data_IF_826281003760
#
_entry.id   IF_826281003760
#
_cell.length_a   1.000
_cell.length_b   1.000
_cell.length_c   1.000
_cell.angle_alpha   90.00
_cell.angle_beta   90.00
_cell.angle_gamma   90.00
#
_symmetry.space_group_name_H-M   'P 1'
#
loop_
_entity.id
_entity.type
_entity.pdbx_description
1 polymer ?
#
# COMPACT_ATOMS: atom_id res chain seq x y z
N UNK A 1 6.26 3.99 -2.08
CA UNK A 1 5.15 4.46 -1.59
C UNK A 1 4.85 5.68 -1.61
N UNK A 2 5.37 6.84 -0.88
CA UNK A 2 4.44 8.05 -0.73
C UNK A 2 4.86 8.83 -2.18
N UNK A 3 5.61 8.97 -2.99
CA UNK A 3 5.82 9.09 -4.03
C UNK A 3 4.50 9.01 -4.87
N UNK A 4 4.11 7.79 -5.14
CA UNK A 4 3.12 7.39 -5.76
C UNK A 4 1.72 7.73 -4.96
N UNK A 5 1.65 7.83 -3.83
CA UNK A 5 0.18 8.05 -3.09
C UNK A 5 0.15 9.74 -2.91
N UNK A 6 0.87 10.02 -2.63
CA UNK A 6 1.05 11.61 -2.07
C UNK A 6 0.25 12.01 -1.69
N UNK A 7 -0.93 13.66 -2.50
CA UNK A 7 -1.79 13.84 -1.16
C UNK A 7 -3.29 12.83 -1.54
N UNK A 8 -3.28 11.66 -2.17
CA UNK A 8 -4.56 11.10 -2.30
C UNK A 8 -5.41 10.75 -1.20
N UNK A 9 -6.53 10.56 -1.44
CA UNK A 9 -7.51 10.12 0.36
C UNK A 9 -7.43 8.86 0.17
N UNK A 10 -7.34 8.01 1.11
CA UNK A 10 -7.42 6.98 1.39
C UNK A 10 -9.22 6.31 1.18
N UNK A 11 -10.11 7.34 2.00
CA UNK A 11 -11.55 7.19 2.00
C UNK A 11 -12.17 8.28 1.75
N UNK A 12 -13.53 8.04 0.54
CA UNK A 12 -14.17 9.18 0.21
C UNK A 12 -15.01 9.87 1.77
N UNK A 13 -15.44 8.93 2.97
CA UNK A 13 -16.09 9.70 3.78
C UNK A 13 -15.52 9.37 4.72
N UNK A 14 -15.17 8.60 5.05
CA UNK A 14 -14.69 7.96 6.94
C UNK A 14 -13.07 8.69 7.21
N UNK A 15 -12.48 7.63 8.12
CA UNK A 15 -11.14 8.34 9.00
C UNK A 15 -10.53 8.05 7.20
N UNK A 16 -9.66 8.68 6.79
CA UNK A 16 -8.32 9.29 6.30
C UNK A 16 -9.17 9.86 4.48
N UNK A 17 -10.09 10.72 4.72
CA UNK A 17 -10.71 11.48 4.00
C UNK A 17 -10.27 12.69 3.82
N UNK A 18 -9.07 12.96 3.69
CA UNK A 18 -8.54 14.45 3.70
C UNK A 18 -7.20 13.94 2.85
N UNK A 19 -6.61 15.16 2.14
CA UNK A 19 -5.40 15.34 1.28
C UNK A 19 -4.46 14.53 2.04
N UNK A 20 -3.86 13.67 1.71
CA UNK A 20 -2.30 12.90 2.21
C UNK A 20 -3.13 11.41 3.29
N UNK A 21 -3.94 11.34 3.30
CA UNK A 21 -5.07 10.40 3.82
C UNK A 21 -4.17 9.00 3.88
N UNK A 22 -3.85 8.83 1.75
CA UNK A 22 -3.01 7.19 1.80
C UNK A 22 -1.84 6.81 2.87
N UNK A 23 -1.19 8.22 2.47
CA UNK A 23 0.43 8.18 3.35
C UNK A 23 -0.23 7.65 4.81
N UNK A 24 -0.76 8.68 5.58
CA UNK A 24 -1.49 8.22 7.23
C UNK A 24 -1.89 6.84 6.94
N UNK A 25 -2.86 6.21 6.57
CA UNK A 25 -3.74 5.03 6.77
C UNK A 25 -2.35 4.02 6.18
N UNK A 26 -1.30 3.74 5.36
CA UNK A 26 -0.85 2.88 5.13
C UNK A 26 0.40 3.15 5.96
N UNK A 27 1.03 3.91 6.67
CA UNK A 27 1.75 3.99 7.37
C UNK A 27 1.05 3.49 9.34
N UNK A 28 0.13 3.99 9.17
CA UNK A 28 -0.70 3.25 10.46
C UNK A 28 -0.88 1.93 10.75
N UNK A 29 -1.43 1.54 8.99
CA UNK A 29 -1.32 0.04 9.43
C UNK A 29 -0.22 -1.09 9.20
N UNK A 30 0.71 -0.41 8.86
CA UNK A 30 2.52 -0.76 9.06
C UNK A 30 2.47 -1.45 10.40
N UNK A 31 1.91 0.29 11.18
CA UNK A 31 2.51 0.41 12.86
C UNK A 31 1.86 -0.99 13.43
N UNK A 32 0.42 -1.20 12.66
CA UNK A 32 -0.27 -2.13 13.35
C UNK A 32 0.14 -3.40 13.57
N UNK A 33 0.59 -3.88 11.94
CA UNK A 33 0.77 -5.01 11.49
C UNK A 33 2.03 -5.60 11.93
N UNK A 34 3.22 -4.52 12.51
CA UNK A 34 3.98 -4.73 13.06
C UNK A 34 4.07 -5.07 14.91
N UNK A 35 3.02 -4.31 15.38
CA UNK A 35 2.93 -4.36 16.64
C UNK A 35 2.52 -5.55 17.40
N UNK A 36 1.42 -6.56 16.32
CA UNK A 36 0.72 -7.29 15.93
C UNK A 36 1.82 -8.71 15.88
N UNK A 37 2.55 -8.59 15.02
CA UNK A 37 4.01 -9.70 14.59
C UNK A 37 4.80 -9.65 16.17
N UNK A 38 4.83 -8.80 17.03
CA UNK A 38 5.77 -8.64 17.91
C UNK A 38 4.93 -9.49 19.23
N UNK A 39 3.71 -10.44 19.03
CA UNK A 39 3.10 -10.86 19.62
C UNK A 39 3.24 -12.26 19.01
N UNK A 40 3.23 -12.56 17.78
CA UNK A 40 3.67 -13.91 17.37
C UNK A 40 5.55 -14.45 17.35
N UNK A 41 5.84 -15.52 17.63
CA UNK A 41 6.85 -16.28 16.94
C UNK A 41 6.62 -16.50 15.44
N UNK A 42 6.89 -15.91 14.53
CA UNK A 42 6.97 -16.85 12.94
C UNK A 42 7.91 -17.50 12.68
N UNK A 43 7.96 -18.82 11.74
CA UNK A 43 6.66 -19.29 11.52
C UNK A 43 6.24 -20.03 12.85
N UNK A 44 4.83 -19.95 12.82
CA UNK A 44 4.11 -20.86 14.37
C UNK A 44 4.58 -21.99 14.06
N UNK A 45 5.11 -22.91 15.04
CA UNK A 45 5.32 -24.62 15.02
C UNK A 45 6.71 -24.65 14.63
N UNK A 46 7.29 -23.88 13.70
CA UNK A 46 9.01 -23.98 13.58
C UNK A 46 9.71 -24.13 14.53
N UNK A 47 10.90 -24.68 14.65
CA UNK A 47 11.94 -24.79 15.70
C UNK A 47 12.42 -23.63 16.09
N UNK A 48 12.36 -23.02 17.39
CA UNK A 48 13.24 -21.60 18.15
C UNK A 48 14.46 -20.95 16.79
N UNK A 49 15.40 -21.63 16.51
CA UNK A 49 16.11 -21.72 15.57
C UNK A 49 15.80 -20.59 14.44
N UNK A 50 14.96 -21.63 13.48
CA UNK A 50 14.65 -21.21 13.00
C UNK A 50 13.68 -20.21 12.54
N UNK A 51 12.88 -20.02 13.91
CA UNK A 51 12.00 -18.40 14.10
C UNK A 51 12.52 -17.42 14.36
N UNK A 52 13.80 -17.44 15.10
CA UNK A 52 15.33 -16.89 15.21
C UNK A 52 15.93 -16.20 13.95
N UNK A 53 15.99 -17.13 13.02
CA UNK A 53 16.67 -16.87 12.07
C UNK A 53 15.60 -16.33 10.86
N UNK A 54 14.48 -16.26 10.70
CA UNK A 54 13.62 -15.25 9.98
C UNK A 54 12.97 -14.12 10.66
N UNK A 55 13.61 -13.57 11.69
CA UNK A 55 12.15 -12.99 12.43
C UNK A 55 12.55 -11.70 11.95
N UNK A 56 13.64 -11.60 10.98
CA UNK A 56 13.71 -9.77 10.36
C UNK A 56 12.59 -10.31 9.15
N UNK A 57 13.13 -11.03 8.60
CA UNK A 57 11.75 -11.68 6.92
C UNK A 57 10.59 -11.43 7.33
N UNK A 58 10.58 -12.02 8.50
CA UNK A 58 8.36 -11.90 9.00
C UNK A 58 8.46 -10.25 9.56
N UNK A 59 9.13 -9.84 10.18
CA UNK A 59 8.68 -8.77 10.56
C UNK A 59 8.91 -7.25 9.25
N UNK A 60 9.94 -7.90 7.73
CA UNK A 60 9.80 -6.95 6.58
C UNK A 60 8.38 -7.61 5.96
N UNK A 61 8.05 -8.99 5.43
CA UNK A 61 7.26 -9.45 4.85
C UNK A 61 5.73 -8.54 5.83
N UNK A 62 5.56 -9.17 6.79
CA UNK A 62 4.14 -7.98 7.88
C UNK A 62 4.18 -6.22 6.93
N UNK A 63 5.54 -5.52 6.85
CA UNK A 63 5.53 -4.32 6.91
C UNK A 63 5.49 -4.32 5.36
N UNK A 64 6.26 -4.97 4.35
CA UNK A 64 5.56 -4.59 3.50
C UNK A 64 3.61 -4.93 2.79
N UNK A 65 3.51 -5.97 3.25
CA UNK A 65 2.34 -6.56 3.23
C UNK A 65 1.15 -5.77 3.71
N UNK A 66 1.08 -4.85 4.82
CA UNK A 66 0.53 -3.94 5.55
C UNK A 66 0.95 -2.65 4.37
N UNK A 67 1.50 -2.63 4.24
CA UNK A 67 1.99 -1.14 3.48
C UNK A 67 1.11 -1.27 2.03
N UNK A 68 1.19 -2.07 1.19
CA UNK A 68 0.44 -2.32 -0.03
C UNK A 68 -0.77 -3.19 0.16
N UNK A 69 -1.04 -3.32 1.04
CA UNK A 69 -2.72 -4.19 1.44
C UNK A 69 -3.77 -3.53 0.59
N UNK A 70 -3.56 -1.87 1.04
CA UNK A 70 -4.60 -1.17 0.29
C UNK A 70 -3.91 -0.19 -0.98
N UNK A 71 -3.49 -0.58 -1.44
CA UNK A 71 -2.18 0.53 -2.48
C UNK A 71 -3.16 0.60 -3.89
N UNK A 72 -4.09 -0.79 -4.51
CA UNK A 72 -4.97 -0.83 -5.30
C UNK A 72 -5.91 0.25 -5.16
N UNK A 73 -6.44 1.25 -4.07
CA UNK A 73 -7.61 2.14 -4.18
C UNK A 73 -6.61 3.45 -5.01
N UNK A 74 -5.78 3.87 -5.35
CA UNK A 74 -5.12 4.73 -6.40
C UNK A 74 -5.05 3.96 -8.05
N UNK A 75 -5.42 2.81 -8.16
CA UNK A 75 -5.58 2.30 -9.33
C UNK A 75 -7.00 2.25 -9.61
N UNK A 76 -8.18 1.72 -9.03
CA UNK A 76 -9.25 1.47 -9.40
C UNK A 76 -10.13 2.18 -8.23
N UNK A 77 -9.84 3.02 -7.20
CA UNK A 77 -11.24 3.58 -6.65
C UNK A 77 -11.39 5.05 -6.99
N UNK A 78 -9.73 5.46 -7.39
CA UNK A 78 -9.69 6.86 -7.81
C UNK A 78 -9.27 7.84 -9.24
N UNK A 79 -9.85 8.42 -9.83
CA UNK A 79 -9.67 8.60 -11.59
C UNK A 79 -9.01 9.91 -11.06
N UNK A 80 -7.70 9.81 -11.51
CA UNK A 80 -6.77 11.14 -11.32
C UNK A 80 -6.44 11.35 -13.31
N UNK A 81 -6.67 13.14 -13.49
CA UNK A 81 -6.43 13.87 -14.07
C UNK A 81 -5.60 14.91 -13.99
N UNK A 82 -4.37 14.82 -14.78
CA UNK A 82 -2.79 15.75 -14.54
C UNK A 82 -3.32 16.92 -15.06
N UNK A 83 -2.51 18.18 -14.77
CA UNK A 83 -2.98 19.56 -15.31
C UNK A 83 -3.23 19.77 -16.88
N UNK A 84 -2.54 18.95 -17.80
CA UNK A 84 -2.33 18.66 -18.82
C UNK A 84 -3.92 17.65 -19.50
N UNK A 85 -4.70 17.24 -18.93
CA UNK A 85 -6.17 16.60 -19.06
C UNK A 85 -5.50 15.54 -19.31
N UNK A 86 -4.40 14.77 -19.47
CA UNK A 86 -4.16 13.25 -19.54
C UNK A 86 -4.84 12.90 -17.94
N UNK A 87 -5.30 11.42 -18.50
CA UNK A 87 -5.61 10.56 -17.10
C UNK A 87 -4.44 9.66 -16.48
N UNK A 88 -4.21 9.78 -15.37
CA UNK A 88 -3.36 9.28 -14.79
C UNK A 88 -3.32 7.61 -14.38
N UNK A 89 -2.34 6.76 -14.30
CA UNK A 89 -2.71 5.39 -13.88
C UNK A 89 -1.25 5.37 -12.94
N UNK A 90 -1.35 4.63 -11.81
CA UNK A 90 -0.17 4.40 -11.23
C UNK A 90 0.80 3.52 -11.37
N UNK A 91 0.47 2.62 -12.68
CA UNK A 91 1.96 1.93 -13.27
C UNK A 91 2.41 2.90 -14.40
N UNK A 92 1.99 4.35 -14.65
CA UNK A 92 3.07 5.11 -15.10
C UNK A 92 4.09 5.97 -14.27
N UNK A 93 4.12 5.46 -12.97
CA UNK A 93 4.92 6.01 -12.11
C UNK A 93 4.44 7.32 -11.12
N UNK A 94 4.93 8.26 -10.25
CA UNK A 94 4.67 9.01 -9.47
C UNK A 94 3.75 10.20 -10.06
N UNK A 95 3.17 10.85 -9.54
CA UNK A 95 2.29 11.98 -10.03
C UNK A 95 3.47 13.02 -10.59
N UNK A 96 4.17 13.87 -11.62
CA UNK A 96 5.38 14.76 -11.17
C UNK A 96 4.44 16.22 -11.59
N UNK A 97 3.42 16.28 -12.08
CA UNK A 97 2.74 17.40 -11.88
C UNK A 97 1.03 17.94 -11.37
N UNK A 98 0.88 19.13 -11.07
CA UNK A 98 -0.28 19.19 -10.70
C UNK A 98 -1.61 18.43 -11.06
N UNK A 99 -2.55 18.27 -10.13
CA UNK A 99 -3.59 17.06 -10.48
C UNK A 99 -4.59 17.35 -9.75
N UNK A 100 -5.63 16.42 -10.59
CA UNK A 100 -7.15 16.48 -9.56
C UNK A 100 -7.19 15.36 -9.73
N UNK A 101 -8.27 14.50 -8.58
CA UNK A 101 -9.21 13.53 -8.54
C UNK A 101 -10.47 13.46 -8.31
N UNK A 102 -11.25 12.56 -8.31
CA UNK A 102 -12.58 12.39 -8.02
C UNK A 102 -12.39 10.55 -7.49
N UNK A 103 -13.60 10.43 -7.17
CA UNK A 103 -13.90 8.75 -6.65
C UNK A 103 -14.88 8.38 -8.16
N UNK A 104 -14.67 7.07 -7.94
CA UNK A 104 -15.28 6.18 -9.26
C UNK A 104 -16.52 6.04 -8.71
N UNK A 105 -18.01 6.31 -9.33
CA UNK A 105 -19.28 5.92 -8.69
C UNK A 105 -19.43 4.61 -9.19
N UNK A 106 -20.40 4.05 -8.32
CA UNK A 106 -20.37 2.16 -8.44
C UNK A 106 -19.21 1.59 -8.51
N UNK A 107 -17.90 1.68 -7.92
CA UNK A 107 -16.68 1.30 -7.50
C UNK A 107 -17.44 -0.40 -6.64
N UNK A 108 -16.85 -1.46 -7.22
CA UNK A 108 -16.50 -2.55 -6.40
C UNK A 108 -15.53 -2.26 -5.47
N UNK A 109 -15.98 -2.04 -4.07
CA UNK A 109 -15.02 -1.61 -3.11
C UNK A 109 -14.26 -3.17 -2.68
N UNK A 110 -14.56 -4.34 -3.00
CA UNK A 110 -13.47 -5.36 -3.05
C UNK A 110 -12.36 -5.42 -4.44
N UNK A 111 -12.26 -4.42 -5.34
CA UNK A 111 -11.38 -4.77 -6.44
C UNK A 111 -10.26 -4.45 -5.80
N UNK A 112 -10.12 -3.64 -5.03
CA UNK A 112 -8.49 -2.80 -4.66
C UNK A 112 -7.80 -3.38 -4.02
N UNK A 113 -7.98 -4.66 -3.23
CA UNK A 113 -7.54 -5.74 -2.31
C UNK A 113 -6.82 -6.72 -3.53
N UNK A 114 -7.44 -7.33 -5.06
CA UNK A 114 -6.54 -7.31 -6.17
C UNK A 114 -6.18 -6.72 -6.59
N UNK A 115 -6.23 -5.61 -7.02
CA UNK A 115 -5.65 -4.15 -7.40
C UNK A 115 -4.09 -3.52 -7.17
N UNK A 116 -4.19 -4.06 -5.97
CA UNK A 116 -2.53 -4.06 -5.31
C UNK A 116 -1.75 -4.65 -6.02
N UNK A 117 -1.91 -5.52 -6.56
CA UNK A 117 -0.61 -6.62 -7.55
C UNK A 117 -0.29 -5.67 -9.01
N UNK A 118 -1.21 -4.96 -9.50
CA UNK A 118 -0.73 -4.34 -10.74
C UNK A 118 0.38 -3.53 -10.27
N UNK A 119 0.51 -3.03 -9.14
CA UNK A 119 1.43 -1.82 -8.69
C UNK A 119 2.50 -2.13 -7.48
N UNK A 120 2.29 -3.53 -6.91
CA UNK A 120 3.36 -3.21 -5.50
C UNK A 120 4.79 -3.70 -6.12
N UNK A 121 5.07 -3.86 -7.23
CA UNK A 121 6.57 -3.86 -7.51
C UNK A 121 7.18 -2.51 -7.74
N UNK A 122 6.23 -1.11 -7.68
CA UNK A 122 6.63 0.31 -7.71
C UNK A 122 6.95 0.31 -6.40
N UNK A 123 6.64 -0.20 -5.33
CA UNK A 123 6.59 0.00 -3.46
C UNK A 123 8.06 -0.66 -3.29
N UNK A 124 7.75 -2.02 -3.65
CA UNK A 124 8.77 -2.63 -2.71
C UNK A 124 9.99 -3.62 -3.83
N UNK A 125 11.03 -2.80 -3.52
CA UNK A 125 12.05 -2.83 -4.25
C UNK A 125 12.35 -4.74 -5.02
N UNK A 126 12.95 -5.10 -5.78
CA UNK A 126 13.37 -6.17 -5.99
C UNK A 126 14.31 -7.09 -5.47
N UNK A 127 15.13 -6.39 -4.91
CA UNK A 127 16.16 -6.55 -4.29
C UNK A 127 15.89 -7.13 -2.61
N UNK A 128 14.18 -6.65 -2.33
CA UNK A 128 13.92 -6.84 -1.26
C UNK A 128 12.88 -8.20 -1.23
N UNK A 129 12.26 -8.25 -2.71
CA UNK A 129 11.76 -9.53 -2.90
C UNK A 129 12.68 -10.09 -3.09
N UNK A 130 13.77 -10.80 -3.89
CA UNK A 130 14.82 -11.53 -3.84
C UNK A 130 15.04 -12.10 -2.28
N UNK A 131 15.26 -11.24 -1.38
CA UNK A 131 15.49 -11.16 -0.25
C UNK A 131 14.65 -11.93 0.94
N UNK A 132 13.54 -11.56 0.86
CA UNK A 132 11.97 -12.46 1.26
C UNK A 132 11.84 -14.05 0.87
#
# INVERSE_FOLDING_TARGET
YAALVQNLPASENHHHAYHGGMLDHGLEIVAYALKIRQMYLLPIGAAPESQAAQSEAWSAASAYGALVHDLGKIAVDVQVELADGTNWHPWHGPLDQPYRFKYVKGRDYRLHGAASSLIYASVIPAKALDWL
#
